data_IF_506499815217
#
_entry.id   IF_506499815217
#
_cell.length_a   1.000
_cell.length_b   1.000
_cell.length_c   1.000
_cell.angle_alpha   90.00
_cell.angle_beta   90.00
_cell.angle_gamma   90.00
#
_symmetry.space_group_name_H-M   'P 1'
#
loop_
_entity.id
_entity.type
_entity.pdbx_description
1 polymer ?
#
# COMPACT_ATOMS: atom_id res chain seq x y z
N UNK A 1 -22.06 9.21 15.65
CA UNK A 1 -21.44 8.32 16.84
C UNK A 1 -21.94 6.83 16.40
N UNK A 2 -22.97 6.57 16.77
CA UNK A 2 -23.77 5.56 16.51
C UNK A 2 -23.94 4.65 15.14
N UNK A 3 -24.18 5.66 13.69
CA UNK A 3 -23.64 5.22 12.20
C UNK A 3 -22.18 4.66 12.22
N UNK A 4 -21.37 4.81 12.81
CA UNK A 4 -20.51 4.60 12.18
C UNK A 4 -20.05 3.63 13.19
N UNK A 5 -20.92 3.03 14.54
CA UNK A 5 -20.35 1.76 14.99
C UNK A 5 -21.07 0.75 14.29
N UNK A 6 -22.28 1.13 13.58
CA UNK A 6 -23.36 0.24 12.53
C UNK A 6 -22.85 0.11 11.31
N UNK A 7 -21.77 1.06 10.64
CA UNK A 7 -21.79 1.17 9.52
C UNK A 7 -20.93 -0.53 8.57
N UNK A 8 -20.09 -0.93 9.74
CA UNK A 8 -20.25 -2.33 9.11
C UNK A 8 -20.83 -3.50 9.05
N UNK A 9 -22.23 -3.15 9.42
CA UNK A 9 -23.35 -3.86 9.59
C UNK A 9 -23.83 -3.72 7.63
N UNK A 10 -23.56 -3.09 6.80
CA UNK A 10 -23.85 -3.05 5.75
C UNK A 10 -23.01 -3.71 4.72
N UNK A 11 -22.62 -4.80 4.48
CA UNK A 11 -21.90 -6.16 3.60
C UNK A 11 -23.04 -6.35 2.61
N UNK A 12 -22.11 -6.33 1.60
CA UNK A 12 -22.08 -6.48 -0.26
C UNK A 12 -21.94 -7.83 0.15
N UNK A 13 -22.93 -8.29 -0.93
CA UNK A 13 -23.05 -9.99 -1.14
C UNK A 13 -21.61 -10.03 -1.72
N UNK A 14 -21.31 -11.62 -1.86
CA UNK A 14 -20.30 -11.93 -3.06
C UNK A 14 -20.45 -10.96 -4.30
N UNK A 15 -19.66 -11.19 -4.87
CA UNK A 15 -19.80 -11.33 -6.57
C UNK A 15 -20.05 -12.38 -7.28
N UNK A 16 -20.81 -12.80 -8.19
CA UNK A 16 -20.99 -14.15 -9.10
C UNK A 16 -20.40 -13.99 -10.23
N UNK A 17 -20.18 -12.94 -10.59
CA UNK A 17 -19.37 -12.43 -12.24
C UNK A 17 -18.07 -12.58 -11.55
N UNK A 18 -17.41 -11.96 -10.14
CA UNK A 18 -16.13 -12.45 -9.83
C UNK A 18 -16.00 -13.28 -9.71
N UNK A 19 -16.62 -14.65 -8.96
CA UNK A 19 -16.72 -15.82 -8.90
C UNK A 19 -16.67 -16.93 -9.83
N UNK A 20 -16.78 -15.94 -11.23
CA UNK A 20 -16.88 -16.66 -12.11
C UNK A 20 -15.56 -16.65 -13.26
N UNK A 21 -15.01 -15.42 -12.94
CA UNK A 21 -13.60 -14.84 -13.23
C UNK A 21 -12.67 -15.70 -12.46
N UNK A 22 -12.90 -16.36 -11.51
CA UNK A 22 -12.28 -16.70 -10.39
C UNK A 22 -11.51 -18.27 -11.13
N UNK A 23 -12.61 -18.94 -11.53
CA UNK A 23 -12.63 -20.37 -12.18
C UNK A 23 -11.79 -20.16 -13.49
N UNK A 24 -11.81 -18.74 -13.95
CA UNK A 24 -10.97 -18.84 -15.67
C UNK A 24 -9.20 -18.12 -14.74
N UNK A 25 -9.27 -17.67 -13.92
CA UNK A 25 -8.30 -16.88 -13.36
C UNK A 25 -6.55 -18.86 -13.29
N UNK A 26 -6.01 -18.08 -14.41
CA UNK A 26 -4.78 -19.30 -13.45
C UNK A 26 -3.80 -19.14 -12.48
N UNK A 27 -4.53 -19.32 -11.42
CA UNK A 27 -3.20 -19.34 -10.16
C UNK A 27 -1.94 -19.61 -9.70
N UNK A 28 -1.73 -20.77 -10.70
CA UNK A 28 -0.60 -21.48 -10.37
C UNK A 28 0.04 -21.76 -11.48
N UNK A 29 1.32 -21.63 -11.38
CA UNK A 29 2.82 -22.33 -12.57
C UNK A 29 3.21 -23.14 -12.31
N UNK A 30 3.50 -24.19 -13.18
CA UNK A 30 4.52 -25.20 -12.77
C UNK A 30 6.35 -25.06 -12.86
N UNK A 31 6.05 -23.46 -13.66
CA UNK A 31 7.67 -23.14 -13.92
C UNK A 31 7.54 -21.73 -13.58
N UNK A 32 8.91 -21.40 -13.00
CA UNK A 32 8.86 -19.96 -12.72
C UNK A 32 8.47 -18.59 -13.35
N UNK A 33 8.01 -17.97 -12.88
CA UNK A 33 7.75 -16.85 -13.83
C UNK A 33 9.33 -15.53 -14.03
N UNK A 34 8.96 -14.60 -14.15
CA UNK A 34 9.34 -13.26 -14.68
C UNK A 34 9.75 -12.84 -13.00
N UNK A 35 9.84 -12.83 -12.25
CA UNK A 35 9.23 -12.64 -10.71
C UNK A 35 10.18 -13.36 -9.60
N UNK A 36 10.75 -12.72 -8.50
CA UNK A 36 11.66 -13.37 -7.50
C UNK A 36 11.15 -12.33 -6.25
N UNK A 37 11.01 -13.53 -4.95
CA UNK A 37 10.58 -12.72 -4.02
C UNK A 37 11.39 -12.57 -3.10
N UNK A 38 11.56 -12.39 -1.54
CA UNK A 38 11.75 -12.35 -0.21
C UNK A 38 10.92 -12.08 0.53
N UNK A 39 10.85 -13.03 1.35
CA UNK A 39 10.02 -13.13 2.93
C UNK A 39 10.85 -11.99 4.23
N UNK A 40 10.07 -11.24 4.64
CA UNK A 40 11.04 -10.12 5.58
C UNK A 40 9.74 -10.11 6.43
N UNK A 41 10.12 -11.11 7.60
CA UNK A 41 9.64 -11.05 8.93
C UNK A 41 10.54 -10.38 10.11
N UNK A 42 11.28 -9.88 9.92
CA UNK A 42 12.38 -8.92 10.61
C UNK A 42 11.96 -7.13 10.61
N UNK A 43 11.58 -6.70 11.73
CA UNK A 43 11.20 -5.40 11.36
C UNK A 43 12.51 -3.96 11.40
N UNK A 44 13.89 -4.68 11.81
CA UNK A 44 14.81 -3.98 11.23
C UNK A 44 15.15 -4.41 9.80
N UNK A 45 14.79 -4.98 9.17
CA UNK A 45 15.42 -5.59 7.78
C UNK A 45 14.47 -5.47 6.93
N UNK A 46 13.22 -5.13 7.55
CA UNK A 46 12.08 -4.50 7.09
C UNK A 46 11.83 -3.06 6.80
N UNK A 47 12.52 -2.40 7.73
CA UNK A 47 13.01 -0.62 7.54
C UNK A 47 14.45 -0.98 6.91
N UNK A 48 15.59 -1.98 6.48
CA UNK A 48 16.36 -1.81 5.83
C UNK A 48 15.90 -1.62 4.36
N UNK A 49 15.28 -2.73 4.08
CA UNK A 49 15.10 -3.43 3.02
C UNK A 49 13.99 -1.99 2.21
N UNK A 50 13.25 -1.00 3.00
CA UNK A 50 12.62 0.46 2.39
C UNK A 50 13.85 1.13 2.19
N UNK A 51 14.60 1.16 2.95
CA UNK A 51 15.30 2.43 2.75
C UNK A 51 16.47 2.14 1.78
N UNK A 52 16.91 0.67 1.47
CA UNK A 52 17.39 0.00 0.48
C UNK A 52 16.90 0.52 -1.15
N UNK A 53 15.49 0.45 -1.24
CA UNK A 53 14.87 0.22 -2.27
C UNK A 53 14.44 2.14 -2.61
N UNK A 54 14.43 2.84 -1.98
CA UNK A 54 14.08 4.45 -1.66
C UNK A 54 15.63 4.85 -2.05
N UNK A 55 16.76 4.77 -1.31
CA UNK A 55 17.89 5.01 -1.61
C UNK A 55 18.79 4.71 -3.32
N UNK A 56 18.03 3.62 -3.49
CA UNK A 56 18.41 3.06 -5.00
C UNK A 56 17.71 3.71 -6.29
N UNK A 57 16.30 4.39 -5.95
CA UNK A 57 15.51 4.52 -6.65
C UNK A 57 16.58 5.63 -7.41
N UNK A 58 16.05 5.95 -9.07
CA UNK A 58 16.46 6.91 -10.09
C UNK A 58 15.71 7.39 -10.68
N UNK A 59 14.04 6.86 -10.95
CA UNK A 59 12.99 7.63 -11.90
C UNK A 59 12.09 7.47 -10.72
N UNK A 60 11.54 6.98 -10.05
CA UNK A 60 10.35 7.00 -9.61
C UNK A 60 9.77 6.14 -8.09
N UNK A 61 9.16 6.58 -6.84
CA UNK A 61 8.92 5.95 -5.64
C UNK A 61 7.58 5.91 -5.99
N UNK A 62 6.66 5.49 -5.41
CA UNK A 62 5.55 5.44 -4.81
C UNK A 62 5.18 4.82 -3.45
N UNK A 63 5.02 5.22 -2.66
CA UNK A 63 4.56 4.62 -1.16
C UNK A 63 3.61 4.67 -1.00
N UNK A 64 2.44 3.73 -0.89
CA UNK A 64 0.96 3.88 -0.16
C UNK A 64 1.30 3.19 1.36
N UNK A 65 0.70 4.08 2.63
CA UNK A 65 0.72 3.46 3.56
C UNK A 65 -0.62 4.39 4.46
N UNK A 66 -0.94 3.04 5.52
CA UNK A 66 -1.96 3.36 6.38
C UNK A 66 -1.39 4.39 7.29
N UNK A 67 -0.84 3.88 8.00
CA UNK A 67 -0.30 4.89 9.39
C UNK A 67 1.44 5.24 8.64
N UNK A 68 2.00 6.04 8.93
CA UNK A 68 2.81 6.67 8.85
C UNK A 68 3.05 7.53 10.10
N UNK A 69 4.17 7.63 10.76
CA UNK A 69 4.46 8.69 12.02
C UNK A 69 5.62 9.22 11.33
N UNK A 70 6.13 10.52 12.03
CA UNK A 70 7.18 11.13 12.26
C UNK A 70 7.96 10.69 13.39
N UNK A 71 7.96 9.47 13.88
CA UNK A 71 8.77 9.26 14.87
C UNK A 71 10.17 8.55 14.49
N UNK A 72 11.04 7.60 15.22
CA UNK A 72 12.70 7.26 14.50
C UNK A 72 12.53 7.07 13.16
N UNK A 73 11.78 5.41 13.20
CA UNK A 73 11.51 4.87 11.38
C UNK A 73 10.89 5.49 10.33
N UNK A 74 9.54 6.79 10.95
CA UNK A 74 9.22 6.92 9.74
C UNK A 74 10.13 8.40 9.43
N UNK A 75 10.92 8.76 10.12
CA UNK A 75 11.81 10.01 10.16
C UNK A 75 12.79 9.41 8.85
N UNK A 76 13.40 8.15 9.49
CA UNK A 76 14.45 7.18 7.99
C UNK A 76 13.56 7.40 7.11
N UNK A 77 12.59 7.12 7.19
CA UNK A 77 11.76 7.11 5.34
C UNK A 77 11.62 8.12 5.16
N UNK A 78 11.29 9.62 5.75
CA UNK A 78 11.13 10.80 5.44
C UNK A 78 12.39 11.54 4.78
N UNK A 79 13.38 10.77 5.66
CA UNK A 79 14.94 11.33 5.16
C UNK A 79 15.37 10.44 3.75
N UNK A 80 15.13 9.69 3.66
CA UNK A 80 15.26 8.53 2.37
C UNK A 80 14.75 9.21 0.91
N UNK A 81 13.43 9.22 1.62
CA UNK A 81 12.76 9.98 0.13
C UNK A 81 13.23 11.84 -0.12
N UNK A 82 13.27 12.55 0.98
CA UNK A 82 14.24 13.63 0.69
C UNK A 82 15.05 13.59 -0.17
N UNK A 83 15.64 12.29 0.37
CA UNK A 83 17.54 12.35 -0.44
C UNK A 83 17.47 11.96 -1.85
N UNK A 84 15.98 10.73 -2.10
CA UNK A 84 15.63 10.62 -3.30
C UNK A 84 15.17 11.93 -4.43
N UNK A 85 14.09 12.57 -3.77
CA UNK A 85 13.63 13.91 -4.11
C UNK A 85 14.63 14.61 -4.36
N UNK A 86 15.60 15.06 -3.75
CA UNK A 86 16.92 15.78 -4.23
C UNK A 86 17.94 15.46 -5.23
N UNK A 87 17.29 14.25 -5.35
CA UNK A 87 18.46 13.55 -6.52
C UNK A 87 17.18 13.39 -8.31
N UNK A 88 16.19 13.75 -7.61
CA UNK A 88 15.01 13.96 -8.96
C UNK A 88 14.55 13.13 -9.65
N UNK A 89 14.38 12.11 -8.13
CA UNK A 89 13.52 10.92 -7.92
C UNK A 89 11.97 11.75 -8.14
N UNK A 90 11.06 11.16 -8.63
CA UNK A 90 9.22 11.44 -8.51
C UNK A 90 8.54 10.60 -7.86
N UNK A 91 8.66 11.36 -7.24
CA UNK A 91 7.78 10.62 -5.20
C UNK A 91 6.06 10.96 -5.39
N UNK A 92 4.98 9.76 -5.82
CA UNK A 92 3.81 10.12 -4.72
C UNK A 92 3.44 8.97 -3.84
N UNK A 93 3.06 10.03 -2.83
CA UNK A 93 3.14 9.58 -1.04
C UNK A 93 1.68 9.48 -1.05
N UNK A 94 0.83 8.19 -0.98
CA UNK A 94 -0.46 8.01 -0.74
C UNK A 94 -0.78 7.86 0.94
N UNK A 95 -1.50 8.37 1.14
CA UNK A 95 -1.50 8.36 3.05
C UNK A 95 -3.23 8.08 3.57
N UNK A 96 -3.52 7.49 4.13
CA UNK A 96 -4.92 7.17 5.05
C UNK A 96 -5.56 8.80 5.52
N UNK A 97 -6.16 9.32 5.59
CA UNK A 97 -6.48 10.49 5.73
C UNK A 97 -6.78 10.92 7.33
N UNK A 98 -6.90 9.72 8.10
CA UNK A 98 -7.13 9.83 9.86
C UNK A 98 -5.88 9.86 9.65
N UNK A 99 -4.87 8.90 9.71
CA UNK A 99 -3.40 8.74 10.16
C UNK A 99 -2.72 10.28 9.62
N UNK A 100 -2.21 10.80 8.33
CA UNK A 100 -2.41 12.15 8.13
C UNK A 100 -2.57 13.34 8.53
N UNK A 101 -3.74 13.18 9.51
CA UNK A 101 -4.24 14.17 10.02
C UNK A 101 -3.69 14.53 11.57
N UNK A 102 -3.40 12.93 12.32
CA UNK A 102 -3.33 12.74 13.24
C UNK A 102 -1.76 12.90 13.67
N UNK A 103 -0.73 12.45 12.59
CA UNK A 103 0.53 11.90 12.91
C UNK A 103 1.61 12.85 11.65
N UNK A 104 0.96 13.22 11.20
CA UNK A 104 1.96 13.97 9.99
C UNK A 104 1.64 15.66 9.63
N UNK A 105 0.81 15.76 10.27
CA UNK A 105 0.10 17.53 9.65
C UNK A 105 0.98 18.55 10.10
N UNK A 106 1.47 17.72 11.58
CA UNK A 106 2.04 18.71 12.42
C UNK A 106 3.57 18.95 12.12
N UNK A 107 3.97 18.02 11.25
CA UNK A 107 5.57 17.49 11.06
C UNK A 107 6.07 18.38 10.44
N UNK A 108 7.07 19.09 10.45
CA UNK A 108 7.99 20.32 9.45
C UNK A 108 8.78 19.07 8.68
N UNK A 109 9.29 17.96 9.22
CA UNK A 109 10.34 17.16 8.01
C UNK A 109 9.29 16.69 7.10
N UNK A 110 7.92 16.30 7.27
CA UNK A 110 6.55 15.74 6.69
C UNK A 110 6.64 16.80 5.63
N UNK A 111 6.02 18.80 5.96
CA UNK A 111 5.85 19.31 5.38
C UNK A 111 7.04 19.78 4.55
N UNK A 112 8.39 19.76 4.50
CA UNK A 112 9.58 19.79 3.71
C UNK A 112 9.41 19.24 2.75
N UNK A 113 9.53 17.82 3.21
CA UNK A 113 9.20 16.62 2.17
C UNK A 113 8.12 16.99 0.79
N UNK A 114 6.97 17.52 1.58
CA UNK A 114 5.84 17.50 0.49
C UNK A 114 5.88 19.05 -0.36
N UNK A 115 6.92 19.85 -0.08
CA UNK A 115 7.08 21.33 -0.44
C UNK A 115 8.05 21.02 -1.59
N UNK A 116 8.64 19.80 -2.32
CA UNK A 116 9.53 19.78 -3.18
C UNK A 116 8.17 19.07 -4.08
N UNK A 117 9.11 19.91 -5.27
CA UNK A 117 8.16 20.31 -6.78
C UNK A 117 7.52 18.76 -7.34
N UNK A 118 9.10 17.49 -7.23
CA UNK A 118 8.34 16.34 -7.58
C UNK A 118 8.13 15.31 -6.42
N UNK A 119 7.38 15.95 -5.61
CA UNK A 119 6.87 15.06 -4.32
C UNK A 119 5.42 15.49 -4.76
N UNK A 120 4.52 14.72 -4.47
CA UNK A 120 2.97 14.48 -4.71
C UNK A 120 2.40 14.13 -3.60
N UNK A 121 1.78 14.30 -2.60
CA UNK A 121 1.27 13.70 -1.82
C UNK A 121 -0.52 13.61 -1.71
N UNK A 122 -0.63 12.15 -2.01
CA UNK A 122 -2.55 11.92 -2.12
C UNK A 122 -3.13 11.30 -0.86
N UNK A 123 -3.73 12.14 -0.35
CA UNK A 123 -4.83 11.60 1.21
C UNK A 123 -5.94 11.04 0.70
N UNK A 124 -5.93 9.88 1.21
CA UNK A 124 -6.94 9.39 0.43
C UNK A 124 -8.45 9.19 1.66
N UNK A 125 -9.42 9.75 1.46
CA UNK A 125 -10.64 10.50 2.53
C UNK A 125 -10.40 11.13 3.38
N UNK A 126 -9.66 12.12 3.64
CA UNK A 126 -9.36 13.19 4.12
C UNK A 126 -10.66 13.56 5.69
N UNK A 127 -10.27 13.50 6.65
CA UNK A 127 -11.87 13.78 7.65
C UNK A 127 -12.01 14.83 7.33
N UNK A 128 -13.46 15.50 7.10
CA UNK A 128 -14.10 16.71 6.92
C UNK A 128 -15.03 16.32 7.81
N UNK A 129 -15.84 17.46 8.34
CA UNK A 129 -16.59 17.41 9.21
C UNK A 129 -18.00 17.38 8.57
N UNK A 130 -18.09 17.55 7.31
CA UNK A 130 -19.74 16.62 6.06
C UNK A 130 -19.12 15.24 6.31
N UNK A 131 -17.81 14.41 6.29
CA UNK A 131 -17.70 13.60 5.70
C UNK A 131 -17.82 12.70 7.09
N UNK A 132 -18.52 12.54 8.46
CA UNK A 132 -18.57 12.00 9.29
C UNK A 132 -18.84 10.32 9.02
N UNK A 133 -19.77 10.38 8.22
CA UNK A 133 -20.05 9.20 7.57
C UNK A 133 -19.59 8.25 6.85
N UNK A 134 -18.40 9.09 6.31
CA UNK A 134 -17.56 7.92 5.78
C UNK A 134 -15.82 7.80 6.52
N UNK A 135 -15.82 8.16 7.48
CA UNK A 135 -14.79 7.59 8.29
C UNK A 135 -14.42 5.93 8.63
N UNK A 136 -15.39 5.19 8.24
CA UNK A 136 -15.28 3.70 8.62
C UNK A 136 -14.68 3.61 6.77
N UNK A 137 -14.59 4.20 5.91
CA UNK A 137 -13.90 3.87 4.84
C UNK A 137 -12.62 4.25 4.33
N UNK A 138 -11.43 3.23 4.75
CA UNK A 138 -10.08 3.64 4.76
C UNK A 138 -9.21 2.81 3.92
N UNK A 139 -8.29 3.52 3.54
CA UNK A 139 -7.25 2.69 3.14
C UNK A 139 -6.39 2.43 4.00
N UNK A 140 -5.95 0.78 3.89
CA UNK A 140 -5.06 -0.09 4.52
C UNK A 140 -4.13 -0.66 3.76
N UNK A 141 -3.23 -0.21 2.37
CA UNK A 141 -2.48 -0.60 1.68
C UNK A 141 -1.17 -0.25 2.53
N UNK A 142 -0.33 -1.05 2.62
CA UNK A 142 0.96 -0.90 2.54
C UNK A 142 1.92 -1.41 1.23
N UNK A 143 2.73 -0.71 0.87
CA UNK A 143 3.41 -0.95 0.09
C UNK A 143 4.20 0.19 -0.81
N UNK A 144 5.13 -0.55 -1.18
CA UNK A 144 6.15 0.53 -2.15
C UNK A 144 6.67 0.06 -3.13
N UNK A 145 6.54 1.06 -4.19
CA UNK A 145 7.02 0.45 -5.50
C UNK A 145 8.42 1.41 -6.11
N UNK A 146 8.97 0.56 -6.72
CA UNK A 146 10.25 1.44 -7.43
C UNK A 146 10.93 1.35 -8.79
N UNK A 147 10.76 2.58 -9.15
CA UNK A 147 11.38 2.38 -10.45
C UNK A 147 10.90 1.36 -11.73
N UNK A 148 9.55 0.87 -11.65
CA UNK A 148 8.60 0.28 -12.19
C UNK A 148 9.98 -1.27 -12.06
N UNK A 149 10.43 -1.69 -11.10
CA UNK A 149 11.54 -2.79 -10.81
C UNK A 149 10.92 -3.85 -10.03
N UNK A 150 10.57 -3.45 -9.03
CA UNK A 150 10.27 -3.73 -7.70
C UNK A 150 9.36 -3.32 -6.95
N UNK A 151 8.73 -4.23 -5.99
CA UNK A 151 7.77 -3.40 -4.55
C UNK A 151 8.16 -3.95 -4.00
N UNK A 152 7.54 -3.70 -2.60
CA UNK A 152 7.60 -5.10 -1.50
C UNK A 152 6.21 -4.30 -0.90
N UNK A 153 5.50 -5.24 -0.73
CA UNK A 153 4.31 -5.48 -0.32
C UNK A 153 3.87 -6.10 1.00
N UNK A 154 2.97 -5.90 2.38
CA UNK A 154 2.62 -6.35 3.38
C UNK A 154 1.86 -5.63 4.50
N UNK A 155 1.87 -6.06 5.79
CA UNK A 155 0.92 -5.95 6.79
C UNK A 155 1.62 -4.66 7.67
N UNK A 156 3.09 -4.09 6.96
CA UNK A 156 4.15 -3.27 8.04
C UNK A 156 3.00 -1.76 8.12
N UNK A 157 2.91 -1.45 8.96
CA UNK A 157 2.81 0.61 8.98
C UNK A 157 4.07 0.83 8.87
N UNK A 158 4.17 2.42 8.50
CA UNK A 158 5.44 2.55 8.51
C UNK A 158 6.13 3.61 9.52
N UNK A 159 6.32 2.91 10.98
CA UNK A 159 6.11 3.82 12.21
C UNK A 159 7.41 2.56 13.15
N UNK A 160 7.64 3.08 14.24
CA UNK A 160 8.50 2.57 15.41
C UNK A 160 7.90 0.99 15.80
N UNK A 161 6.85 1.08 15.75
CA UNK A 161 6.20 -0.14 15.74
C UNK A 161 6.70 -1.47 15.16
N UNK A 162 6.74 -0.93 13.94
CA UNK A 162 6.86 -2.18 12.99
C UNK A 162 7.96 -1.91 12.24
N UNK A 163 8.59 -0.90 12.18
CA UNK A 163 9.90 -1.00 11.60
C UNK A 163 10.86 -0.89 12.50
N UNK A 164 12.26 -0.92 12.04
CA UNK A 164 13.38 -0.42 13.13
C UNK A 164 13.40 -1.43 14.37
N UNK A 165 14.72 -0.70 15.23
CA UNK A 165 14.53 -1.40 16.75
C UNK A 165 14.62 -0.39 17.53
N UNK A 166 13.59 1.17 17.23
CA UNK A 166 14.14 1.87 18.30
C UNK A 166 12.70 2.34 19.47
N UNK A 167 11.95 1.40 19.65
CA UNK A 167 11.28 1.00 20.34
C UNK A 167 11.22 -0.81 20.89
N UNK A 168 10.69 -0.63 22.07
CA UNK A 168 10.87 -2.35 22.57
C UNK A 168 9.17 -2.87 22.79
N UNK A 169 8.14 -1.74 22.32
CA UNK A 169 6.76 -2.04 21.96
C UNK A 169 6.71 -2.09 20.34
N UNK A 170 6.87 -3.02 20.33
CA UNK A 170 6.75 -3.84 18.41
C UNK A 170 5.52 -4.68 18.52
N UNK A 171 5.20 -5.01 17.20
CA UNK A 171 4.34 -5.95 16.59
C UNK A 171 5.37 -6.78 15.86
N UNK A 172 5.42 -7.88 15.39
CA UNK A 172 5.63 -8.66 13.93
C UNK A 172 4.69 -8.74 12.66
N UNK A 173 5.39 -8.34 11.62
CA UNK A 173 4.46 -8.30 10.79
C UNK A 173 5.28 -8.90 9.67
N UNK A 174 4.44 -9.49 8.45
CA UNK A 174 5.44 -9.96 7.30
C UNK A 174 5.44 -9.13 6.20
N UNK A 175 6.56 -8.78 5.55
CA UNK A 175 6.74 -7.81 4.06
C UNK A 175 7.09 -9.30 3.03
N UNK A 176 6.37 -9.14 1.80
CA UNK A 176 7.43 -9.57 0.32
C UNK A 176 7.92 -8.87 -0.48
N UNK A 177 8.67 -8.73 -0.56
CA UNK A 177 9.42 -7.99 -1.63
C UNK A 177 9.65 -8.78 -3.16
N UNK A 178 8.88 -8.02 -3.92
CA UNK A 178 9.31 -8.59 -4.99
C UNK A 178 10.19 -7.96 -6.26
N UNK A 179 11.09 -8.55 -6.76
CA UNK A 179 11.81 -8.14 -7.78
C UNK A 179 11.60 -8.59 -9.46
N UNK A 180 11.23 -7.31 -9.88
CA UNK A 180 11.09 -8.19 -11.23
C UNK A 180 12.45 -8.21 -12.35
N UNK A 181 12.36 -9.17 -13.10
CA UNK A 181 13.85 -9.71 -13.79
C UNK A 181 13.71 -9.11 -15.50
N UNK A 182 12.32 -8.85 -15.35
CA UNK A 182 11.70 -8.42 -17.21
C UNK A 182 11.52 -7.46 -17.66
N UNK A 183 11.90 -6.65 -17.01
CA UNK A 183 12.02 -5.17 -17.26
C UNK A 183 11.04 -4.14 -17.08
N UNK A 184 10.18 -4.04 -16.07
CA UNK A 184 9.05 -3.91 -16.04
C UNK A 184 7.26 -4.69 -16.33
N UNK A 185 8.17 -5.94 -16.96
CA UNK A 185 6.51 -6.66 -17.41
C UNK A 185 6.20 -7.66 -16.37
N UNK A 186 6.61 -7.62 -15.50
CA UNK A 186 5.96 -8.83 -14.30
C UNK A 186 4.55 -8.36 -13.78
N UNK A 187 4.21 -9.81 -13.96
CA UNK A 187 2.47 -8.93 -13.98
C UNK A 187 2.00 -8.73 -12.70
N UNK A 188 2.78 -9.25 -12.08
CA UNK A 188 1.84 -8.68 -10.63
C UNK A 188 2.44 -7.11 -10.18
N UNK A 189 3.41 -6.84 -10.26
CA UNK A 189 4.25 -5.26 -10.43
C UNK A 189 3.02 -4.43 -11.44
N UNK A 190 2.84 -5.31 -12.89
CA UNK A 190 1.95 -3.98 -13.87
C UNK A 190 0.45 -4.15 -12.86
N UNK A 191 -0.39 -5.12 -12.37
CA UNK A 191 -1.16 -5.64 -11.40
C UNK A 191 -0.81 -4.27 -10.21
N UNK A 192 0.02 -4.09 -9.76
CA UNK A 192 0.44 -3.21 -8.57
C UNK A 192 0.11 -1.90 -8.88
N UNK A 193 0.74 -1.50 -9.94
CA UNK A 193 0.96 -0.11 -10.71
C UNK A 193 -0.72 0.46 -10.73
N UNK A 194 -1.45 -0.50 -11.86
CA UNK A 194 -2.44 -0.14 -12.20
C UNK A 194 -3.32 0.47 -10.68
N UNK A 195 -3.41 -0.53 -9.89
CA UNK A 195 -4.24 -0.86 -8.47
C UNK A 195 -3.64 0.94 -8.07
N UNK A 196 -2.64 1.20 -8.15
CA UNK A 196 -2.40 2.10 -7.31
C UNK A 196 -2.84 3.36 -8.87
N UNK A 197 -2.82 3.56 -9.56
CA UNK A 197 -3.62 4.57 -10.65
C UNK A 197 -4.62 4.63 -10.33
N UNK A 198 -5.65 3.59 -10.25
CA UNK A 198 -6.89 4.04 -9.37
C UNK A 198 -6.97 4.39 -8.69
N UNK A 199 -6.84 4.11 -7.34
CA UNK A 199 -6.90 4.64 -6.24
C UNK A 199 -6.64 5.64 -6.16
N UNK A 200 -5.33 6.37 -6.80
CA UNK A 200 -5.08 7.79 -6.77
C UNK A 200 -5.60 8.49 -7.78
N UNK A 201 -6.80 8.12 -8.54
CA UNK A 201 -7.63 9.18 -9.26
C UNK A 201 -8.90 8.86 -8.75
N UNK A 202 -9.16 8.23 -7.56
CA UNK A 202 -10.24 8.11 -6.56
C UNK A 202 -10.76 9.54 -6.33
N UNK A 203 -11.88 10.15 -6.13
CA UNK A 203 -12.34 10.89 -6.06
C UNK A 203 -12.38 11.72 -5.05
N UNK A 204 -12.07 10.84 -3.65
CA UNK A 204 -11.70 10.45 -2.15
C UNK A 204 -10.67 10.99 -1.79
N UNK A 205 -9.65 11.13 -3.07
CA UNK A 205 -8.47 11.05 -3.17
C UNK A 205 -8.07 12.71 -3.02
N UNK A 206 -7.06 13.59 -2.55
CA UNK A 206 -7.10 14.82 -2.36
C UNK A 206 -5.62 15.12 -2.64
N UNK A 207 -4.93 15.58 -3.63
CA UNK A 207 -3.74 15.88 -3.98
C UNK A 207 -2.99 16.44 -3.68
N UNK A 208 -1.83 16.93 -3.10
CA UNK A 208 -1.56 18.01 -2.73
C UNK A 208 -0.16 18.12 -3.10
N UNK A 209 1.34 19.16 -3.73
CA UNK A 209 2.02 19.34 -4.45
C UNK A 209 2.63 19.20 -5.33
N UNK A 210 3.32 18.88 -5.37
CA UNK A 210 3.71 18.52 -7.33
C UNK A 210 3.99 19.98 -8.20
N UNK A 211 4.81 19.45 -9.53
CA UNK A 211 4.65 20.89 -10.15
C UNK A 211 3.24 21.16 -10.53
N UNK A 212 3.27 22.33 -10.57
CA UNK A 212 1.76 22.88 -11.43
C UNK A 212 1.30 22.78 -12.79
N UNK A 213 0.97 21.34 -13.01
CA UNK A 213 0.46 21.32 -14.87
C UNK A 213 0.40 22.86 -15.43
N UNK A 214 0.84 23.62 -16.59
CA UNK A 214 0.30 24.36 -16.99
C UNK A 214 -0.97 24.05 -17.76
N UNK A 215 -1.90 24.66 -17.54
CA UNK A 215 -3.49 24.68 -18.28
C UNK A 215 -3.18 24.51 -20.06
N UNK A 216 -2.08 24.50 -20.49
CA UNK A 216 -1.63 24.59 -21.97
C UNK A 216 -1.54 23.45 -22.69
N UNK A 217 -1.08 21.96 -21.68
CA UNK A 217 -1.08 20.97 -22.33
C UNK A 217 -2.24 19.84 -22.44
N UNK A 218 -2.86 20.31 -21.87
CA UNK A 218 -4.32 19.60 -22.50
C UNK A 218 -5.41 19.50 -23.78
N UNK A 219 -4.63 20.74 -24.43
CA UNK A 219 -5.18 20.58 -25.74
C UNK A 219 -4.63 19.57 -26.88
N UNK A 220 -3.79 18.85 -26.96
CA UNK A 220 -3.55 18.11 -27.91
C UNK A 220 -3.44 16.25 -27.73
N UNK A 221 -4.60 16.00 -27.99
CA UNK A 221 -5.35 14.34 -28.12
C UNK A 221 -6.41 14.21 -28.62
N UNK A 222 -7.09 15.22 -29.20
CA UNK A 222 -8.36 14.23 -29.84
C UNK A 222 -8.65 15.39 -30.73
N UNK A 223 -8.29 15.20 -31.69
CA UNK A 223 -9.29 15.28 -33.54
C UNK A 223 -7.61 14.63 -34.83
N UNK A 224 -8.33 13.31 -34.78
CA UNK A 224 -7.58 12.94 -35.87
C UNK A 224 -8.62 11.85 -36.93
N UNK A 225 -9.62 12.76 -37.57
CA UNK A 225 -9.79 12.36 -38.99
C UNK A 225 -11.38 13.12 -39.64
N UNK A 226 -11.73 13.66 -40.55
CA UNK A 226 -11.72 14.10 -41.12
C UNK A 226 -11.15 14.72 -42.91
N UNK A 227 -11.17 13.98 -43.88
CA UNK A 227 -10.98 14.74 -45.07
C UNK A 227 -11.60 15.84 -45.66
N UNK A 228 -11.35 17.34 -46.08
CA UNK A 228 -10.85 17.38 -47.47
C UNK A 228 -10.64 18.96 -47.37
N UNK A 229 -10.07 18.68 -48.85
CA UNK A 229 -9.48 19.77 -49.75
C UNK A 229 -9.78 21.55 -49.36
N UNK A 230 -8.49 22.01 -49.48
CA UNK A 230 -8.40 23.50 -50.30
C UNK A 230 -8.35 24.81 -49.65
N UNK A 231 -7.79 25.61 -49.57
CA UNK A 231 -7.64 26.76 -50.22
C UNK A 231 -6.45 27.61 -49.86
N UNK A 232 -5.11 28.07 -50.28
CA UNK A 232 -4.72 29.36 -50.13
C UNK A 232 -4.87 30.69 -50.18
N UNK A 233 -4.70 30.76 -48.83
CA UNK A 233 -4.32 32.69 -48.89
C UNK A 233 -3.42 33.08 -48.03
N UNK A 234 -2.24 33.93 -48.37
CA UNK A 234 -1.53 34.28 -47.68
C UNK A 234 -2.04 35.53 -46.32
N UNK A 235 -1.14 35.80 -45.61
CA UNK A 235 -1.01 36.72 -44.65
C UNK A 235 0.05 36.77 -43.57
N UNK A 236 0.95 37.42 -43.50
CA UNK A 236 1.41 38.44 -42.48
C UNK A 236 1.91 37.94 -41.02
N UNK A 237 2.69 37.52 -40.79
CA UNK A 237 3.79 37.58 -39.01
C UNK A 237 2.86 39.30 -38.42
N UNK A 238 3.02 39.27 -37.37
CA UNK A 238 3.48 40.21 -36.49
C UNK A 238 4.05 39.49 -35.33
N UNK A 239 5.26 39.73 -35.09
CA UNK A 239 5.99 40.22 -33.88
C UNK A 239 5.86 39.16 -32.97
N UNK A 240 6.08 38.53 -32.50
CA UNK A 240 6.77 37.77 -31.56
C UNK A 240 7.45 38.74 -30.76
N UNK A 241 6.75 39.41 -29.25
CA UNK A 241 7.07 39.71 -27.99
C UNK A 241 7.35 38.83 -27.09
N UNK A 242 8.75 38.90 -26.71
CA UNK A 242 8.82 38.11 -25.21
C UNK A 242 7.85 38.36 -24.08
N UNK A 243 6.83 37.21 -24.09
CA UNK A 243 6.23 36.22 -22.77
C UNK A 243 6.63 35.20 -21.89
N UNK A 244 7.87 34.50 -22.87
CA UNK A 244 8.13 33.49 -22.05
C UNK A 244 9.15 33.98 -20.22
N UNK A 245 9.89 34.94 -20.24
CA UNK A 245 10.71 35.22 -19.30
C UNK A 245 10.20 35.27 -18.26
N UNK A 246 8.80 36.00 -18.04
CA UNK A 246 7.79 36.31 -16.68
C UNK A 246 7.99 35.08 -15.88
N UNK A 247 7.07 34.22 -16.52
CA UNK A 247 6.47 33.05 -16.12
C UNK A 247 7.31 31.63 -15.63
N UNK A 248 8.79 32.07 -16.28
CA UNK A 248 9.56 30.73 -16.12
C UNK A 248 10.32 31.68 -14.42
N UNK A 249 10.79 33.27 -14.59
CA UNK A 249 10.78 33.57 -13.76
C UNK A 249 10.29 33.75 -12.36
N UNK A 250 8.55 33.99 -12.51
CA UNK A 250 7.79 33.44 -11.90
C UNK A 250 7.52 31.98 -10.73
N UNK A 251 8.12 30.98 -11.45
CA UNK A 251 7.66 29.43 -10.79
C UNK A 251 9.26 29.74 -10.13
N UNK A 252 10.19 29.98 -11.04
CA UNK A 252 11.87 29.62 -10.08
C UNK A 252 11.90 30.58 -8.54
N UNK A 253 10.78 32.15 -8.46
CA UNK A 253 10.90 32.69 -7.57
C UNK A 253 10.65 31.97 -6.09
N UNK A 254 8.98 31.19 -6.94
CA UNK A 254 8.18 30.68 -5.82
C UNK A 254 8.55 29.54 -5.46
N UNK A 255 9.65 28.84 -6.07
CA UNK A 255 9.90 27.62 -5.46
C UNK A 255 11.37 27.81 -4.50
N UNK A 256 12.24 28.58 -4.94
CA UNK A 256 13.05 29.05 -4.03
C UNK A 256 12.60 29.61 -2.63
N UNK A 257 11.54 30.19 -3.05
CA UNK A 257 10.89 30.40 -1.60
C UNK A 257 10.25 29.90 -0.72
N UNK A 258 9.92 28.55 -0.97
CA UNK A 258 9.08 28.07 -0.93
C UNK A 258 10.67 26.80 0.14
N UNK A 259 11.66 26.58 -1.06
CA UNK A 259 12.93 25.73 -0.64
C UNK A 259 13.69 26.49 0.91
N UNK A 260 13.76 27.98 0.86
CA UNK A 260 14.32 28.79 1.78
C UNK A 260 13.74 28.42 2.93
N UNK A 261 12.06 28.12 2.88
CA UNK A 261 11.17 28.02 4.06
C UNK A 261 11.78 27.31 5.05
N UNK A 262 11.93 26.09 4.41
CA UNK A 262 11.94 24.77 5.09
C UNK A 262 13.43 24.00 5.16
N UNK A 263 14.42 24.95 4.42
CA UNK A 263 16.33 24.83 4.48
C UNK A 263 16.70 24.13 5.98
N UNK A 264 16.55 24.32 7.14
CA UNK A 264 16.28 23.63 8.29
C UNK A 264 16.19 22.14 8.42
N UNK A 265 14.39 21.76 7.89
CA UNK A 265 14.51 20.50 8.12
C UNK A 265 15.05 19.84 6.20
N UNK A 266 15.54 20.44 5.70
CA UNK A 266 16.35 19.59 4.48
C UNK A 266 17.79 19.17 5.01
N UNK A 267 18.04 20.13 5.33
CA UNK A 267 19.51 19.58 6.29
C UNK A 267 19.53 18.95 7.46
N UNK A 268 18.45 18.49 7.98
CA UNK A 268 18.08 17.99 9.25
C UNK A 268 17.99 16.62 8.86
N UNK A 269 16.88 16.53 7.85
CA UNK A 269 16.88 15.51 6.97
C UNK A 269 18.31 14.31 6.33
N UNK A 270 18.63 15.82 5.63
CA UNK A 270 20.38 14.85 4.93
C UNK A 270 21.21 14.71 5.65
N UNK A 271 21.66 14.77 7.15
CA UNK A 271 21.77 14.28 8.29
C UNK A 271 21.63 13.27 8.91
N UNK A 272 20.12 13.54 8.39
CA UNK A 272 19.72 11.98 9.35
C UNK A 272 20.12 10.66 8.07
N UNK A 273 19.75 10.55 7.05
CA UNK A 273 20.26 10.17 5.99
C UNK A 273 21.76 9.61 5.53
N UNK A 274 22.63 10.68 5.74
CA UNK A 274 24.24 10.18 5.93
C UNK A 274 24.50 9.32 7.41
N UNK A 275 23.74 9.75 8.26
CA UNK A 275 24.04 8.90 9.53
C UNK A 275 23.39 7.15 9.01
N UNK A 276 22.31 7.18 8.35
CA UNK A 276 21.72 5.78 7.89
C UNK A 276 22.71 5.26 6.71
N UNK A 277 23.21 5.88 6.00
CA UNK A 277 24.55 5.73 4.92
C UNK A 277 25.20 4.71 5.92
N UNK A 278 26.19 5.61 6.91
CA UNK A 278 27.62 5.11 7.89
C UNK A 278 26.73 4.01 8.76
N UNK A 279 25.39 3.36 9.09
CA UNK A 279 24.58 2.68 9.79
C UNK A 279 25.22 1.34 8.32
N UNK A 280 24.10 1.58 7.40
CA UNK A 280 23.75 0.56 6.16
C UNK A 280 24.48 1.15 5.14
N UNK A 281 25.61 0.30 5.04
CA UNK A 281 26.98 0.87 3.61
C UNK A 281 25.63 0.88 2.61
N UNK A 282 25.43 0.00 2.13
CA UNK A 282 24.72 -0.83 1.10
C UNK A 282 23.39 0.18 0.25
N UNK A 283 22.63 1.15 1.15
CA UNK A 283 21.40 1.59 1.17
C UNK A 283 21.08 1.99 -0.57
N UNK A 284 22.30 2.55 -1.01
CA UNK A 284 22.17 2.72 -2.50
C UNK A 284 22.83 1.86 -3.74
N UNK A 285 22.96 0.35 -3.17
CA UNK A 285 23.67 -0.73 -4.04
C UNK A 285 22.27 -1.61 -4.29
N UNK A 286 22.07 -1.59 -5.62
CA UNK A 286 21.12 -2.96 -6.32
C UNK A 286 22.13 -4.20 -6.53
N UNK A 287 22.94 -4.24 -6.30
CA UNK A 287 23.84 -5.23 -7.15
C UNK A 287 23.97 -6.74 -6.76
N UNK A 288 23.37 -6.99 -5.38
CA UNK A 288 23.35 -8.35 -4.88
C UNK A 288 21.39 -8.93 -4.47
N UNK A 289 20.89 -7.60 -4.73
CA UNK A 289 19.44 -8.01 -4.47
C UNK A 289 18.88 -9.31 -5.42
N UNK A 290 19.21 -9.59 -6.34
CA UNK A 290 18.91 -10.86 -6.80
C UNK A 290 19.31 -12.07 -6.07
N UNK A 291 20.32 -12.01 -5.88
CA UNK A 291 21.03 -13.11 -4.47
C UNK A 291 20.22 -13.46 -3.69
N UNK A 292 19.67 -12.76 -2.64
CA UNK A 292 19.13 -12.72 -1.72
C UNK A 292 17.27 -12.67 -1.54
N UNK A 293 16.69 -13.24 -2.70
CA UNK A 293 15.94 -13.70 -3.25
C UNK A 293 15.77 -14.70 -3.88
N UNK A 294 14.61 -15.64 -4.27
CA UNK A 294 14.45 -16.95 -4.81
C UNK A 294 13.21 -16.69 -6.10
N UNK A 295 13.32 -17.04 -7.10
CA UNK A 295 12.05 -17.30 -7.93
C UNK A 295 10.47 -17.76 -7.55
N UNK A 296 9.86 -17.17 -7.98
CA UNK A 296 8.20 -17.28 -7.92
C UNK A 296 7.82 -17.83 -9.23
N UNK A 297 7.07 -18.96 -9.10
CA UNK A 297 6.60 -19.45 -10.28
C UNK A 297 5.07 -18.53 -10.55
N UNK A 298 4.09 -17.92 -9.95
CA UNK A 298 3.72 -17.35 -10.01
C UNK A 298 2.94 -16.13 -9.32
N UNK A 299 2.66 -14.83 -9.33
CA UNK A 299 2.63 -14.35 -8.48
C UNK A 299 1.07 -13.13 -8.61
N UNK A 300 -0.22 -13.10 -8.01
CA UNK A 300 -0.99 -12.29 -8.44
C UNK A 300 -1.85 -11.37 -7.63
N UNK A 301 -1.81 -10.26 -7.76
CA UNK A 301 -2.91 -9.21 -7.09
C UNK A 301 -3.78 -9.64 -7.01
N UNK A 302 -4.26 -9.67 -5.49
CA UNK A 302 -5.93 -9.82 -5.10
C UNK A 302 -6.34 -8.35 -4.23
N UNK A 303 -7.13 -8.19 -4.30
CA UNK A 303 -7.33 -6.30 -3.55
C UNK A 303 -8.92 -5.99 -3.67
N UNK A 304 -9.75 -5.30 -2.43
CA UNK A 304 -10.77 -5.21 -2.15
C UNK A 304 -11.44 -4.20 -3.05
N UNK A 305 -11.28 -3.60 -4.17
CA UNK A 305 -11.05 -2.04 -4.58
C UNK A 305 -10.91 -0.83 -4.19
N UNK A 306 -11.09 0.55 -4.63
CA UNK A 306 -10.54 1.12 -4.38
C UNK A 306 -11.15 2.54 -3.58
N UNK A 307 -12.73 2.54 -4.21
CA UNK A 307 -13.50 3.31 -3.74
C UNK A 307 -13.93 3.51 -2.37
N UNK A 308 -13.89 5.12 -1.60
CA UNK A 308 -14.58 5.06 -0.28
C UNK A 308 -16.23 4.53 -0.18
N UNK A 309 -16.02 3.79 -0.06
CA UNK A 309 -17.77 3.01 0.10
C UNK A 309 -17.72 1.79 0.61
N UNK A 310 -18.58 1.28 0.59
CA UNK A 310 -19.48 -0.54 0.94
C UNK A 310 -18.42 -1.35 -0.24
N UNK A 311 -17.98 -2.33 0.40
CA UNK A 311 -17.17 -3.07 -0.82
C UNK A 311 -17.48 -4.61 -0.87
N UNK A 312 -17.67 -5.07 -1.78
CA UNK A 312 -17.99 -6.23 -2.10
C UNK A 312 -16.29 -7.04 -1.93
N UNK A 313 -17.05 -8.54 -0.94
CA UNK A 313 -15.56 -9.46 -0.13
C UNK A 313 -14.72 -10.08 -1.40
N UNK A 314 -14.07 -9.32 -2.17
CA UNK A 314 -13.37 -9.88 -3.34
C UNK A 314 -11.96 -10.82 -2.63
N UNK A 315 -11.57 -10.28 -1.56
CA UNK A 315 -10.41 -10.61 -0.96
C UNK A 315 -10.52 -12.11 -0.29
N UNK A 316 -12.30 -12.42 0.52
CA UNK A 316 -12.40 -13.27 1.32
C UNK A 316 -13.35 -14.20 0.01
N UNK A 317 -13.21 -13.82 -1.27
CA UNK A 317 -13.51 -15.00 -2.20
C UNK A 317 -12.36 -15.45 -2.37
N UNK A 318 -11.98 -14.80 -2.96
CA UNK A 318 -10.60 -15.40 -3.36
C UNK A 318 -9.90 -16.60 -2.73
N UNK A 319 -9.77 -16.11 -1.38
CA UNK A 319 -9.22 -17.27 0.15
C UNK A 319 -10.61 -18.54 -0.22
N UNK A 320 -11.77 -17.91 0.04
CA UNK A 320 -12.54 -19.14 -0.23
C UNK A 320 -12.62 -19.72 -1.13
N UNK A 321 -12.56 -19.42 -2.59
CA UNK A 321 -12.18 -20.33 -3.72
C UNK A 321 -10.98 -20.79 -3.93
N UNK A 322 -9.67 -20.72 -3.24
CA UNK A 322 -8.67 -21.16 -3.48
C UNK A 322 -8.26 -22.25 -2.61
N UNK A 323 -9.15 -22.17 -0.94
CA UNK A 323 -9.09 -23.37 -0.21
C UNK A 323 -9.74 -24.55 -1.00
N UNK A 324 -11.06 -24.12 -1.90
CA UNK A 324 -12.09 -25.41 -2.15
C UNK A 324 -11.04 -26.80 -2.67
N UNK A 325 -9.76 -27.23 -2.92
CA UNK A 325 -8.75 -27.87 -2.91
C UNK A 325 -7.85 -28.14 -2.37
N UNK A 326 -7.82 -27.26 -1.79
CA UNK A 326 -6.66 -27.54 -0.53
C UNK A 326 -7.14 -28.65 0.48
N UNK A 327 -5.99 -29.50 1.00
CA UNK A 327 -6.21 -30.32 2.41
C UNK A 327 -5.68 -29.59 3.65
N UNK A 328 -4.89 -28.87 3.43
CA UNK A 328 -4.76 -27.99 5.07
C UNK A 328 -4.64 -26.47 4.63
N UNK A 329 -5.39 -25.56 5.49
CA UNK A 329 -5.73 -24.03 5.62
C UNK A 329 -5.28 -23.60 6.67
N UNK A 330 -3.86 -22.95 6.63
CA UNK A 330 -3.73 -22.22 7.66
C UNK A 330 -3.90 -20.77 7.47
N UNK A 331 -4.60 -19.80 8.45
CA UNK A 331 -5.09 -18.21 8.33
C UNK A 331 -4.38 -17.68 9.81
N UNK A 332 -3.46 -17.20 9.10
CA UNK A 332 -2.82 -15.91 10.70
C UNK A 332 -3.64 -14.67 10.39
N UNK A 333 -3.64 -14.14 11.66
CA UNK A 333 -4.64 -13.00 11.72
C UNK A 333 -4.48 -12.25 13.00
N UNK A 334 -4.18 -11.46 13.35
CA UNK A 334 -4.40 -10.44 14.50
C UNK A 334 -4.80 -10.52 15.71
N UNK A 335 -6.37 -11.12 15.11
CA UNK A 335 -7.61 -11.47 15.55
C UNK A 335 -8.68 -11.70 14.42
N UNK A 336 -9.80 -12.33 14.77
CA UNK A 336 -11.10 -12.68 13.94
C UNK A 336 -12.23 -12.09 14.45
N UNK A 337 -13.13 -11.36 13.48
CA UNK A 337 -14.45 -10.81 13.83
C UNK A 337 -15.26 -11.50 12.32
N UNK A 338 -16.29 -11.47 12.87
CA UNK A 338 -16.94 -12.84 11.49
C UNK A 338 -18.55 -11.90 11.47
N UNK A 339 -18.63 -11.69 10.02
CA UNK A 339 -20.10 -11.83 9.84
C UNK A 339 -20.76 -13.29 9.03
N UNK A 340 -21.96 -13.31 8.98
CA UNK A 340 -22.76 -14.83 8.40
C UNK A 340 -21.89 -15.42 7.23
N UNK A 341 -21.41 -14.58 6.23
CA UNK A 341 -20.67 -14.80 4.98
C UNK A 341 -19.46 -15.30 5.61
N UNK A 342 -18.47 -14.67 6.30
CA UNK A 342 -17.09 -15.17 6.87
C UNK A 342 -17.46 -16.53 7.56
N UNK A 343 -18.43 -16.72 9.08
CA UNK A 343 -18.92 -18.10 9.49
C UNK A 343 -19.29 -19.14 8.27
N UNK A 344 -19.52 -19.13 6.84
CA UNK A 344 -20.40 -19.66 6.00
C UNK A 344 -19.15 -20.12 5.59
N UNK A 345 -18.08 -19.14 5.26
CA UNK A 345 -16.44 -19.20 4.34
C UNK A 345 -15.89 -20.59 5.41
N UNK A 346 -15.58 -20.37 6.96
CA UNK A 346 -14.94 -20.77 7.70
C UNK A 346 -15.52 -22.69 7.77
N UNK A 347 -17.00 -22.48 7.54
CA UNK A 347 -17.60 -23.25 7.87
C UNK A 347 -17.21 -24.95 6.46
N UNK A 348 -17.51 -23.97 5.59
CA UNK A 348 -16.65 -24.43 4.17
C UNK A 348 -15.73 -25.00 4.02
N UNK A 349 -14.46 -24.21 4.24
CA UNK A 349 -13.25 -24.22 4.10
C UNK A 349 -13.11 -26.15 5.34
N UNK A 350 -14.05 -25.41 6.44
CA UNK A 350 -13.29 -26.47 7.53
C UNK A 350 -14.16 -28.03 7.30
N UNK A 351 -15.18 -27.93 6.18
CA UNK A 351 -15.91 -29.51 6.02
C UNK A 351 -14.91 -30.36 5.25
N UNK A 352 -14.00 -30.03 4.31
CA UNK A 352 -13.18 -30.71 3.58
C UNK A 352 -11.53 -30.48 3.95
N UNK A 353 -11.24 -29.49 4.06
CA UNK A 353 -9.63 -29.03 5.09
C UNK A 353 -9.29 -28.65 6.78
N UNK A 354 -8.28 -29.49 6.69
CA UNK A 354 -7.82 -29.18 8.11
C UNK A 354 -7.69 -27.72 8.51
N UNK A 355 -8.77 -26.73 8.47
CA UNK A 355 -8.72 -25.54 9.02
C UNK A 355 -7.97 -24.58 10.27
N UNK A 356 -6.78 -24.69 10.38
CA UNK A 356 -6.14 -24.12 11.38
C UNK A 356 -5.86 -22.30 11.64
N UNK A 357 -6.82 -21.65 12.47
CA UNK A 357 -6.42 -20.14 12.66
C UNK A 357 -5.90 -19.99 13.97
N UNK A 358 -4.13 -18.89 13.37
CA UNK A 358 -3.37 -18.30 14.15
C UNK A 358 -3.63 -16.86 14.19
N UNK A 359 -3.78 -16.86 16.02
CA UNK A 359 -4.03 -15.07 16.44
C UNK A 359 -3.81 -14.70 17.50
N UNK A 360 -3.40 -13.67 18.52
CA UNK A 360 -2.93 -13.57 19.68
C UNK A 360 -3.81 -13.93 20.71
N UNK A 361 -3.83 -14.50 21.69
CA UNK A 361 -3.98 -14.43 23.03
C UNK A 361 -4.79 -13.12 23.06
N UNK A 362 -6.02 -12.63 24.03
CA UNK A 362 -6.76 -11.88 24.36
C UNK A 362 -5.42 -10.84 24.90
N UNK A 363 -4.75 -11.21 25.79
CA UNK A 363 -4.11 -10.41 27.10
C UNK A 363 -2.69 -9.95 25.95
N UNK A 364 -2.50 -10.44 24.75
CA UNK A 364 -1.12 -10.43 24.13
C UNK A 364 -1.43 -9.54 23.32
N UNK A 365 -2.61 -9.30 22.17
CA UNK A 365 -2.77 -8.77 21.24
C UNK A 365 -2.85 -6.66 21.47
N UNK A 366 -2.14 -6.48 20.34
CA UNK A 366 -1.93 -4.94 21.02
C UNK A 366 -3.04 -4.18 20.11
N UNK A 367 -4.81 -4.63 19.77
CA UNK A 367 -5.66 -4.27 19.89
C UNK A 367 -6.73 -4.75 21.07
N UNK A 368 -6.76 -3.91 21.54
CA UNK A 368 -8.09 -4.44 22.78
C UNK A 368 -9.49 -4.62 22.18
N UNK A 369 -9.56 -3.72 21.07
CA UNK A 369 -11.12 -4.07 20.73
C UNK A 369 -11.14 -5.19 19.91
N UNK A 370 -10.35 -5.17 19.36
CA UNK A 370 -10.11 -6.76 18.29
C UNK A 370 -10.57 -7.87 19.09
N UNK A 371 -9.57 -7.70 20.35
CA UNK A 371 -9.55 -8.97 20.81
C UNK A 371 -11.18 -9.38 21.72
N UNK A 372 -11.43 -8.11 22.25
CA UNK A 372 -12.66 -7.71 22.87
C UNK A 372 -13.76 -8.58 21.76
N UNK A 373 -14.06 -8.20 20.67
CA UNK A 373 -14.84 -8.54 20.05
C UNK A 373 -14.69 -10.09 19.61
N UNK A 374 -13.59 -10.78 19.19
CA UNK A 374 -12.88 -11.99 19.10
C UNK A 374 -13.38 -13.05 20.47
N UNK A 375 -13.40 -12.65 21.91
CA UNK A 375 -13.52 -12.95 23.08
C UNK A 375 -15.06 -13.59 22.29
N UNK A 376 -15.99 -12.25 22.34
CA UNK A 376 -17.58 -12.48 22.34
C UNK A 376 -18.02 -13.36 21.20
N UNK A 377 -17.29 -13.53 20.30
CA UNK A 377 -17.28 -14.53 19.17
C UNK A 377 -16.65 -15.72 18.98
N UNK A 378 -15.89 -16.41 20.04
CA UNK A 378 -15.06 -17.35 19.84
C UNK A 378 -15.67 -18.66 19.80
N UNK A 379 -16.93 -18.62 20.52
CA UNK A 379 -17.40 -20.42 20.72
C UNK A 379 -18.17 -20.20 19.16
N UNK A 380 -18.58 -19.41 18.51
CA UNK A 380 -18.82 -19.15 17.02
C UNK A 380 -17.73 -19.55 16.15
N UNK A 381 -16.85 -19.28 16.38
CA UNK A 381 -15.54 -19.36 15.42
C UNK A 381 -15.32 -21.06 15.62
N UNK A 382 -15.12 -21.72 17.15
CA UNK A 382 -14.68 -22.88 17.33
C UNK A 382 -15.92 -23.62 16.99
N UNK A 383 -16.99 -23.25 16.61
CA UNK A 383 -18.07 -24.05 16.30
C UNK A 383 -18.05 -24.35 14.80
N UNK A 384 -17.44 -23.57 14.05
CA UNK A 384 -17.04 -23.68 12.76
C UNK A 384 -16.22 -24.79 12.55
N UNK A 385 -15.40 -25.51 13.29
CA UNK A 385 -14.81 -27.28 13.04
C UNK A 385 -13.39 -26.34 12.71
N UNK A 386 -12.59 -24.83 12.70
CA UNK A 386 -11.42 -24.65 13.14
C UNK A 386 -10.78 -24.92 14.34
N UNK A 387 -9.63 -25.31 13.59
CA UNK A 387 -8.19 -25.60 15.19
C UNK A 387 -8.16 -24.14 15.36
N UNK A 388 -8.22 -23.52 16.65
CA UNK A 388 -7.77 -22.10 16.76
C UNK A 388 -6.46 -22.29 17.32
N UNK A 389 -5.50 -21.37 17.41
CA UNK A 389 -4.14 -21.55 18.18
C UNK A 389 -4.15 -19.86 18.80
N UNK A 390 -4.28 -19.83 20.10
CA UNK A 390 -4.17 -18.49 20.57
C UNK A 390 -2.69 -18.42 20.97
N UNK A 391 -1.91 -17.34 20.55
CA UNK A 391 -0.65 -16.95 20.57
C UNK A 391 -0.20 -16.36 21.93
N UNK A 392 0.56 -16.68 23.23
CA UNK A 392 0.91 -16.51 24.20
C UNK A 392 2.48 -15.87 24.33
N UNK A 393 2.88 -15.17 23.71
CA UNK A 393 4.15 -15.09 23.28
C UNK A 393 4.04 -13.27 23.04
N UNK A 394 5.35 -12.74 23.79
CA UNK A 394 5.90 -11.77 24.64
C UNK A 394 5.07 -10.52 23.44
N UNK A 395 5.87 -10.57 22.43
CA UNK A 395 5.50 -9.85 20.70
C UNK A 395 4.28 -10.16 20.74
N UNK A 396 3.59 -9.28 20.47
CA UNK A 396 2.00 -9.77 19.43
C UNK A 396 2.32 -9.39 18.28
N UNK A 397 1.37 -10.58 17.34
CA UNK A 397 1.91 -10.67 16.07
C UNK A 397 0.64 -10.21 15.23
N UNK A 398 1.29 -9.55 14.07
CA UNK A 398 0.38 -9.10 13.10
C UNK A 398 0.11 -9.29 11.86
N UNK A 399 0.72 -10.16 11.76
CA UNK A 399 0.42 -10.66 10.52
C UNK A 399 -0.30 -11.22 9.77
N UNK A 400 -0.87 -10.92 8.77
CA UNK A 400 -1.88 -11.48 7.86
C UNK A 400 -1.60 -12.46 6.39
N UNK A 401 -1.30 -13.78 7.10
CA UNK A 401 -1.21 -14.78 5.64
C UNK A 401 -2.14 -15.83 5.91
N UNK A 402 -2.62 -15.98 4.77
CA UNK A 402 -3.10 -17.87 4.41
C UNK A 402 -2.22 -18.51 3.43
N UNK A 403 -2.02 -19.60 4.40
CA UNK A 403 -1.20 -20.82 4.10
C UNK A 403 -2.46 -22.11 3.32
N UNK A 404 -1.97 -22.37 2.07
CA UNK A 404 -3.24 -23.43 1.74
C UNK A 404 -2.03 -24.41 1.36
N UNK A 405 -1.99 -26.20 1.45
CA UNK A 405 -0.83 -26.66 1.48
C UNK A 405 0.21 -26.38 1.72
N UNK A 406 1.14 -27.11 1.06
CA UNK A 406 2.50 -26.40 0.90
C UNK A 406 3.05 -25.74 -0.30
N UNK A 407 1.98 -25.03 -1.39
CA UNK A 407 2.05 -24.25 -2.84
C UNK A 407 1.55 -23.55 -2.69
N UNK A 408 0.83 -22.79 -1.96
CA UNK A 408 0.61 -21.32 -2.06
C UNK A 408 0.29 -20.61 -0.62
N UNK A 409 0.33 -19.33 -0.89
CA UNK A 409 0.88 -18.29 0.59
C UNK A 409 -0.17 -17.23 -0.34
N UNK A 410 -1.27 -16.48 0.56
CA UNK A 410 -1.75 -14.96 0.49
C UNK A 410 -1.21 -14.42 1.43
N UNK A 411 -0.56 -13.26 0.85
CA UNK A 411 0.45 -12.72 2.09
C UNK A 411 0.00 -10.85 2.12
N UNK A 412 -0.60 -9.65 2.88
CA UNK A 412 -0.77 -8.73 2.99
C UNK A 412 -1.44 -8.14 3.85
N UNK A 413 -1.97 -7.30 3.43
CA UNK A 413 -2.49 -6.11 4.95
C UNK A 413 -4.11 -6.65 5.25
N UNK A 414 -4.76 -7.97 4.56
CA UNK A 414 -6.44 -7.77 4.92
C UNK A 414 -6.22 -8.82 6.37
N UNK A 415 -7.11 -8.35 7.20
CA UNK A 415 -7.13 -8.95 8.34
C UNK A 415 -8.83 -9.82 8.55
N UNK A 416 -8.83 -10.78 9.05
CA UNK A 416 -9.96 -11.67 9.34
C UNK A 416 -11.17 -11.22 10.07
N UNK A 417 -11.65 -9.52 9.76
CA UNK A 417 -12.66 -8.79 10.71
C UNK A 417 -13.62 -8.48 9.22
N UNK A 418 -14.94 -8.16 9.85
CA UNK A 418 -16.00 -7.27 9.05
C UNK A 418 -15.43 -6.12 8.38
N UNK A 419 -14.67 -4.89 9.12
CA UNK A 419 -13.87 -3.90 8.46
C UNK A 419 -13.00 -4.26 7.53
N UNK A 420 -12.06 -5.31 7.38
CA UNK A 420 -11.20 -5.31 6.41
C UNK A 420 -12.26 -6.03 5.21
N UNK A 421 -12.90 -6.62 5.43
CA UNK A 421 -13.72 -7.44 4.11
C UNK A 421 -14.74 -6.59 3.64
N UNK A 422 -15.63 -5.37 3.97
CA UNK A 422 -16.09 -4.63 3.73
C UNK A 422 -16.46 -2.67 3.31
N UNK A 423 -15.66 -2.35 4.67
CA UNK A 423 -15.48 -0.77 4.37
C UNK A 423 -13.73 -0.36 3.56
N UNK A 424 -13.12 -1.55 3.69
CA UNK A 424 -11.57 -0.55 3.68
C UNK A 424 -10.31 -1.21 2.58
N UNK A 425 -9.87 -0.77 1.84
CA UNK A 425 -9.14 -1.10 0.81
C UNK A 425 -7.83 -1.80 1.65
N UNK A 426 -7.70 -3.01 0.53
CA UNK A 426 -6.94 -3.92 1.22
C UNK A 426 -6.15 -4.62 -0.47
N UNK A 427 -4.79 -4.56 -0.04
CA UNK A 427 -3.60 -5.51 -1.53
C UNK A 427 -3.37 -6.35 -0.79
N UNK A 428 -3.32 -7.83 -1.75
CA UNK A 428 -2.74 -9.20 -1.28
C UNK A 428 -2.12 -9.40 -2.20
N UNK A 429 -0.60 -9.83 -1.96
CA UNK A 429 0.27 -10.36 -3.05
C UNK A 429 -0.05 -12.66 -2.62
N UNK A 430 -0.52 -12.76 -4.08
CA UNK A 430 -0.60 -14.39 -3.45
C UNK A 430 0.67 -14.85 -4.64
N UNK A 431 1.41 -15.98 -4.22
CA UNK A 431 2.63 -16.87 -4.68
C UNK A 431 2.71 -17.74 -4.17
#
# INVERSE_FOLDING_TARGET
MLVNVFAPLYCRKPDEKFAEMLKQTEFTSDTPGGERIRCIDDNEEALLWRLRMIGAAKKSIVLATFDLRADESGTDLLAALNHAAEKGVEIKLLIDGIYQQLFLNGSKEFQALAARENVEVGVYNPVSPVGIFKLNYRMHDKYVIVDDKMYLLGGRNSNDIFLGDYTTDVNVDRDILVCDTTNGKGESLQELEAYFQQIWNEDCVKIKGGRKKNSSEISVSEEAADDSEGTESNLKNPDIVNGKSNAENEITDETQERLSKYEKQYQSLEMRYASLKEKYTDIEDYSSWQEDTIPANKITLVNNGTHAGPKTPLVLQTIRYLAKNADNVTIQTPYVICNGYMYDTLNEIASHAQLKIILNAVEKGSNPWGCTDYLNQKKKILNTGADVYELMNEVPVHTKAVLLDDRLSVVGSYNLDMRSTYPVSYTHLRA
#
